data_IF_626918255021
#
_entry.id   IF_626918255021
#
_cell.length_a   1.000
_cell.length_b   1.000
_cell.length_c   1.000
_cell.angle_alpha   90.00
_cell.angle_beta   90.00
_cell.angle_gamma   90.00
#
_symmetry.space_group_name_H-M   'P 1'
#
loop_
_entity.id
_entity.type
_entity.pdbx_description
1 polymer ?
#
# COMPACT_ATOMS: atom_id res chain seq x y z
N UNK A 1 32.49 53.08 17.93
CA UNK A 1 32.38 51.73 17.14
C UNK A 1 31.35 50.85 17.32
N UNK A 2 29.82 50.73 16.39
CA UNK A 2 29.12 50.36 17.05
C UNK A 2 27.82 49.69 15.79
N UNK A 3 28.60 49.47 14.76
CA UNK A 3 27.53 49.19 13.59
C UNK A 3 27.46 47.80 13.30
N UNK A 4 29.19 46.57 14.21
CA UNK A 4 28.65 45.35 13.80
C UNK A 4 28.14 45.09 14.21
N UNK A 5 27.52 45.24 15.46
CA UNK A 5 26.61 43.91 16.41
C UNK A 5 25.17 43.78 15.90
N UNK A 6 24.89 44.77 14.97
CA UNK A 6 23.43 44.64 14.93
C UNK A 6 22.73 43.62 13.53
N UNK A 7 23.93 42.75 13.13
CA UNK A 7 23.56 41.79 12.13
C UNK A 7 23.60 40.16 12.61
N UNK A 8 23.44 39.98 13.28
CA UNK A 8 23.95 38.53 14.28
C UNK A 8 22.64 38.01 14.95
N UNK A 9 21.57 38.54 15.27
CA UNK A 9 20.18 38.49 15.36
C UNK A 9 18.97 38.05 14.54
N UNK A 10 19.15 37.96 12.84
CA UNK A 10 18.47 37.89 12.60
C UNK A 10 18.46 36.41 11.50
N UNK A 11 19.68 35.85 11.84
CA UNK A 11 20.04 34.55 10.67
C UNK A 11 20.40 33.88 11.65
N UNK A 12 19.30 33.09 12.86
CA UNK A 12 19.15 31.85 13.35
C UNK A 12 17.72 31.59 14.18
N UNK A 13 17.30 32.60 13.45
CA UNK A 13 15.26 31.80 13.69
C UNK A 13 14.75 31.03 12.28
N UNK A 14 15.86 31.16 11.37
CA UNK A 14 15.47 30.70 9.91
C UNK A 14 15.48 29.35 9.73
N UNK A 15 16.78 28.75 10.15
CA UNK A 15 17.40 27.74 10.37
C UNK A 15 16.90 26.70 11.41
N UNK A 16 16.21 27.03 12.19
CA UNK A 16 15.31 25.81 13.37
C UNK A 16 14.26 25.66 12.84
N UNK A 17 13.48 26.07 11.76
CA UNK A 17 12.18 26.06 11.41
C UNK A 17 12.51 25.04 9.72
N UNK A 18 13.94 24.97 9.27
CA UNK A 18 14.28 24.55 8.33
C UNK A 18 14.60 23.30 8.66
N UNK A 19 15.11 22.93 9.79
CA UNK A 19 15.21 21.85 10.64
C UNK A 19 13.74 20.60 10.61
N UNK A 20 13.20 21.72 11.80
CA UNK A 20 11.80 20.92 12.18
C UNK A 20 11.18 20.60 10.81
N UNK A 21 10.97 21.39 9.78
CA UNK A 21 10.09 20.78 8.66
C UNK A 21 10.73 19.67 7.87
N UNK A 22 12.14 19.75 7.75
CA UNK A 22 12.91 18.25 7.78
C UNK A 22 13.09 16.83 8.02
N UNK A 23 12.33 17.38 9.66
CA UNK A 23 12.28 15.85 10.51
C UNK A 23 10.95 15.62 10.24
N UNK A 24 10.17 16.32 10.45
CA UNK A 24 8.44 15.95 9.80
C UNK A 24 8.30 15.00 8.68
N UNK A 25 9.11 14.69 7.60
CA UNK A 25 9.31 14.11 6.73
C UNK A 25 9.79 12.39 6.59
N UNK A 26 9.33 11.47 7.42
CA UNK A 26 9.98 10.57 8.33
C UNK A 26 9.57 9.31 8.48
N UNK A 27 8.22 9.36 8.90
CA UNK A 27 7.60 7.91 9.03
C UNK A 27 5.75 7.46 8.21
N UNK A 28 5.69 7.67 7.30
CA UNK A 28 5.08 7.58 6.30
C UNK A 28 4.71 5.89 5.62
N UNK A 29 4.76 4.94 5.69
CA UNK A 29 4.60 3.49 5.36
C UNK A 29 4.43 3.33 3.58
N UNK A 30 5.22 2.73 3.10
CA UNK A 30 5.10 2.48 1.96
C UNK A 30 3.57 1.33 1.83
N UNK A 31 2.69 1.90 0.97
CA UNK A 31 1.13 1.43 1.22
C UNK A 31 1.89 0.00 -0.41
N UNK A 32 0.86 -1.06 0.04
CA UNK A 32 1.10 -1.91 -0.94
C UNK A 32 -0.36 -2.68 -0.86
N UNK A 33 -1.06 -2.47 -2.01
CA UNK A 33 -1.89 -2.86 -2.69
C UNK A 33 -1.86 -3.85 -3.39
N UNK A 34 -3.21 -5.21 -2.97
CA UNK A 34 -2.62 -6.14 -3.79
C UNK A 34 -4.21 -6.31 -4.27
N UNK A 35 -4.20 -6.98 -5.15
CA UNK A 35 -5.64 -6.97 -6.17
C UNK A 35 -5.70 -8.38 -5.81
N UNK A 36 -7.29 -9.08 -5.95
CA UNK A 36 -7.04 -10.40 -5.68
C UNK A 36 -8.45 -10.56 -6.75
N UNK A 37 -8.32 -11.10 -7.74
CA UNK A 37 -9.57 -11.51 -8.60
C UNK A 37 -9.94 -12.89 -8.75
N UNK A 38 -10.58 -13.59 -7.92
CA UNK A 38 -10.82 -14.83 -7.79
C UNK A 38 -12.22 -14.88 -7.61
N UNK A 39 -13.00 -16.24 -8.05
CA UNK A 39 -14.03 -17.14 -8.26
C UNK A 39 -14.84 -16.79 -6.72
N UNK A 40 -16.07 -16.37 -6.87
CA UNK A 40 -16.81 -15.97 -5.53
C UNK A 40 -17.51 -17.83 -5.31
N UNK A 41 -17.63 -18.44 -6.03
CA UNK A 41 -18.23 -19.89 -5.94
C UNK A 41 -17.19 -20.62 -4.93
N UNK A 42 -17.87 -21.74 -4.24
CA UNK A 42 -16.48 -21.76 -2.90
C UNK A 42 -16.49 -23.37 -4.16
N UNK A 43 -17.12 -24.01 -5.10
CA UNK A 43 -16.99 -25.12 -5.62
C UNK A 43 -15.38 -24.60 -6.21
N UNK A 44 -14.75 -23.90 -6.70
CA UNK A 44 -13.73 -23.85 -6.87
C UNK A 44 -12.54 -24.20 -5.34
N UNK A 45 -11.22 -24.14 -5.51
CA UNK A 45 -10.09 -24.39 -4.60
C UNK A 45 -9.79 -23.31 -4.36
N UNK A 46 -9.70 -21.96 -4.79
CA UNK A 46 -8.54 -20.75 -5.16
C UNK A 46 -9.98 -19.82 -5.11
N UNK A 47 -11.49 -20.13 -4.15
CA UNK A 47 -12.16 -18.82 -3.82
C UNK A 47 -11.87 -18.21 -3.22
N UNK A 48 -12.99 -17.02 -3.08
CA UNK A 48 -12.55 -15.85 -2.65
C UNK A 48 -12.29 -16.46 -0.54
N UNK A 49 -13.68 -17.34 -0.30
CA UNK A 49 -13.86 -17.43 1.12
C UNK A 49 -12.47 -17.82 1.55
N UNK A 50 -12.00 -19.23 0.91
CA UNK A 50 -10.90 -19.74 1.20
C UNK A 50 -9.25 -18.83 1.16
N UNK A 51 -9.32 -17.99 0.26
CA UNK A 51 -8.03 -17.11 -0.59
C UNK A 51 -7.91 -16.09 0.50
N UNK A 52 -8.99 -15.64 0.91
CA UNK A 52 -8.99 -14.60 2.10
C UNK A 52 -8.37 -14.43 3.24
N UNK A 53 -8.68 -15.41 4.45
CA UNK A 53 -7.90 -15.89 5.48
C UNK A 53 -6.38 -16.39 4.85
N UNK A 54 -6.38 -17.15 3.92
CA UNK A 54 -5.32 -17.32 3.60
C UNK A 54 -3.72 -16.60 3.42
N UNK A 55 -4.18 -15.15 2.63
CA UNK A 55 -3.41 -13.90 2.10
C UNK A 55 -3.57 -13.13 3.69
N UNK A 56 -4.80 -13.05 4.64
CA UNK A 56 -4.65 -12.27 5.95
C UNK A 56 -3.36 -12.95 6.24
N UNK A 57 -3.33 -14.22 6.78
CA UNK A 57 -2.34 -15.02 7.32
C UNK A 57 -0.81 -14.93 7.01
N UNK A 58 -0.72 -14.56 5.34
CA UNK A 58 0.25 -14.22 4.59
C UNK A 58 0.67 -13.09 5.38
N UNK A 59 0.16 -11.84 5.25
CA UNK A 59 0.52 -10.50 5.55
C UNK A 59 0.69 -10.07 7.63
N UNK A 60 0.01 -11.53 8.36
CA UNK A 60 0.38 -11.50 9.34
C UNK A 60 1.77 -11.92 9.57
N UNK A 61 1.97 -13.02 8.97
CA UNK A 61 3.43 -14.03 9.03
C UNK A 61 4.88 -12.42 8.31
N UNK A 62 3.98 -11.69 7.34
CA UNK A 62 5.51 -10.45 6.82
C UNK A 62 5.32 -9.88 7.95
N UNK A 63 4.11 -9.06 8.95
CA UNK A 63 4.34 -8.33 10.18
C UNK A 63 4.76 -8.68 11.36
N UNK A 64 5.82 -9.91 10.86
CA UNK A 64 5.99 -10.52 12.38
C UNK A 64 8.13 -10.32 11.89
N UNK A 65 8.11 -9.72 10.77
CA UNK A 65 9.38 -9.20 10.54
C UNK A 65 9.19 -7.72 10.72
N UNK A 66 10.75 -7.16 11.19
CA UNK A 66 10.28 -5.76 12.16
C UNK A 66 10.68 -4.79 10.73
N UNK A 67 11.29 -4.75 10.37
CA UNK A 67 11.79 -4.20 8.98
C UNK A 67 10.68 -4.21 7.92
N UNK A 68 9.97 -5.03 7.69
CA UNK A 68 8.58 -4.75 6.84
C UNK A 68 7.60 -4.30 7.58
N UNK A 69 7.07 -4.55 8.91
CA UNK A 69 6.15 -3.92 9.64
C UNK A 69 6.49 -2.55 9.50
N UNK A 70 7.76 -1.65 9.92
CA UNK A 70 8.13 -0.58 10.01
C UNK A 70 8.17 0.24 9.10
N UNK A 71 8.29 -0.78 7.54
CA UNK A 71 7.83 0.63 5.82
C UNK A 71 7.05 0.14 5.49
N UNK A 72 6.33 -1.29 5.42
CA UNK A 72 4.93 -1.12 4.61
C UNK A 72 4.10 -1.24 5.94
N UNK A 73 3.04 -1.23 4.55
CA UNK A 73 1.38 -1.58 4.81
C UNK A 73 0.45 -1.95 3.57
N UNK A 74 0.37 -3.49 4.22
CA UNK A 74 -0.48 -3.96 3.19
C UNK A 74 -1.58 -4.36 3.22
N UNK A 75 -2.28 -3.91 2.15
CA UNK A 75 -3.98 -4.12 2.08
C UNK A 75 -4.24 -5.03 0.83
N UNK A 76 -5.40 -5.52 0.98
CA UNK A 76 -5.96 -6.72 -0.68
C UNK A 76 -7.20 -5.90 -0.57
N UNK A 77 -7.47 -6.13 -1.97
CA UNK A 77 -8.98 -5.98 -2.51
C UNK A 77 -9.49 -7.07 -3.16
N UNK A 78 -10.49 -7.92 -3.06
CA UNK A 78 -10.99 -8.88 -3.38
C UNK A 78 -12.10 -8.04 -4.60
N UNK A 79 -12.06 -9.27 -5.37
CA UNK A 79 -13.08 -8.40 -7.08
C UNK A 79 -13.48 -10.63 -7.22
N UNK A 80 -14.94 -9.96 -7.55
CA UNK A 80 -15.08 -11.59 -8.11
C UNK A 80 -14.95 -11.93 -9.86
N UNK A 81 -14.75 -12.95 -10.13
CA UNK A 81 -13.78 -13.40 -11.83
C UNK A 81 -15.31 -13.73 -11.77
N UNK A 82 -16.17 -13.84 -11.30
CA UNK A 82 -17.35 -14.80 -11.79
C UNK A 82 -16.79 -16.11 -12.27
N UNK A 83 -15.94 -16.47 -12.57
CA UNK A 83 -15.11 -17.35 -13.63
C UNK A 83 -15.13 -17.09 -15.00
N UNK A 84 -15.27 -16.02 -15.29
CA UNK A 84 -15.44 -15.56 -16.83
C UNK A 84 -14.70 -14.56 -16.88
N UNK A 85 -13.68 -14.48 -18.14
CA UNK A 85 -12.69 -13.75 -18.97
C UNK A 85 -13.27 -12.51 -18.81
N UNK A 86 -14.35 -12.25 -19.24
CA UNK A 86 -14.88 -10.67 -19.31
C UNK A 86 -15.02 -10.29 -18.18
N UNK A 87 -15.70 -10.87 -17.20
CA UNK A 87 -16.27 -10.28 -15.62
C UNK A 87 -14.80 -9.84 -15.35
N UNK A 88 -13.75 -11.02 -15.18
CA UNK A 88 -12.16 -11.00 -14.59
C UNK A 88 -11.44 -9.73 -15.15
N UNK A 89 -11.80 -9.51 -16.48
CA UNK A 89 -10.98 -8.37 -17.30
C UNK A 89 -11.57 -7.30 -16.84
N UNK A 90 -12.83 -6.86 -17.06
CA UNK A 90 -13.59 -5.88 -16.26
C UNK A 90 -12.66 -5.62 -15.10
N UNK A 91 -13.45 -6.17 -14.02
CA UNK A 91 -12.58 -6.19 -12.47
C UNK A 91 -11.35 -5.63 -12.58
N UNK A 92 -10.26 -6.44 -13.93
CA UNK A 92 -8.65 -6.28 -13.62
C UNK A 92 -8.26 -4.77 -13.92
N UNK A 93 -9.30 -4.34 -15.00
CA UNK A 93 -9.07 -3.13 -15.64
C UNK A 93 -9.61 -1.30 -14.64
N UNK A 94 -10.77 -2.18 -14.29
CA UNK A 94 -11.52 -1.18 -12.98
C UNK A 94 -10.48 -0.92 -12.12
N UNK A 95 -10.18 -2.04 -11.24
CA UNK A 95 -8.72 -1.78 -10.52
C UNK A 95 -7.78 -1.41 -10.99
N UNK A 96 -7.39 -1.47 -12.29
CA UNK A 96 -6.12 -0.25 -12.46
C UNK A 96 -6.63 0.65 -12.54
N UNK A 97 -7.25 1.30 -13.14
CA UNK A 97 -7.82 2.51 -13.87
C UNK A 97 -8.03 3.37 -12.33
N UNK A 98 -8.73 2.62 -11.44
CA UNK A 98 -9.33 3.43 -10.36
C UNK A 98 -8.88 3.46 -9.05
N UNK A 99 -7.68 2.50 -8.89
CA UNK A 99 -7.12 2.19 -7.74
C UNK A 99 -5.43 1.94 -7.91
N UNK A 100 -5.02 2.40 -7.21
CA UNK A 100 -3.37 2.45 -6.68
C UNK A 100 -3.36 0.74 -6.63
N UNK A 101 -3.45 -0.69 -7.75
CA UNK A 101 -2.81 -1.35 -7.27
C UNK A 101 -1.13 -1.75 -7.59
N UNK A 102 -0.16 -2.37 -6.59
CA UNK A 102 0.99 -3.09 -6.81
C UNK A 102 1.30 -4.36 -7.48
N UNK A 103 0.13 -5.14 -6.81
CA UNK A 103 0.26 -6.79 -7.84
C UNK A 103 -1.08 -7.64 -7.52
N UNK A 104 -1.55 -8.10 -8.96
CA UNK A 104 -2.33 -8.42 -9.00
C UNK A 104 -2.34 -10.21 -8.60
N UNK A 105 -2.85 -10.97 -8.01
CA UNK A 105 -3.40 -12.59 -7.60
C UNK A 105 -4.77 -12.95 -8.55
N UNK A 106 -4.36 -14.20 -9.08
CA UNK A 106 -5.53 -14.57 -10.15
C UNK A 106 -5.11 -14.11 -11.62
N UNK A 107 -6.11 -14.09 -12.49
CA UNK A 107 -7.47 -15.19 -12.15
C UNK A 107 -7.67 -16.52 -12.13
N UNK A 108 -7.86 -17.31 -11.29
CA UNK A 108 -7.37 -18.32 -11.02
C UNK A 108 -8.21 -19.49 -12.01
N UNK A 109 -9.50 -19.34 -12.18
CA UNK A 109 -10.02 -20.25 -13.25
C UNK A 109 -9.66 -20.24 -14.40
N UNK A 110 -9.71 -21.52 -15.03
CA UNK A 110 -9.31 -22.10 -16.34
C UNK A 110 -10.52 -21.71 -17.28
N UNK A 111 -10.17 -20.50 -18.14
CA UNK A 111 -11.46 -20.51 -18.70
C UNK A 111 -10.70 -20.80 -20.46
#
# INVERSE_FOLDING_TARGET
>A
MDWLWRSCHKMKLNIFFFIIFCFHKCLSKTEVQIASILPRNNTFLFSIDRMKPALELGIEALMRDTYLKKHFNFTVIFADSGCSIATAMNQAIDIYMNRSVNVFFGPACNY
#
